data_IF_593492764183
#
_entry.id   IF_593492764183
#
_cell.length_a   1.000
_cell.length_b   1.000
_cell.length_c   1.000
_cell.angle_alpha   90.00
_cell.angle_beta   90.00
_cell.angle_gamma   90.00
#
_symmetry.space_group_name_H-M   'P 1'
#
loop_
_entity.id
_entity.type
_entity.pdbx_description
1 polymer ?
#
# COMPACT_ATOMS: atom_id res chain seq x y z
N UNK A 1 6.76 -11.36 -19.88
CA UNK A 1 7.24 -10.45 -19.19
C UNK A 1 6.00 -10.24 -18.17
N UNK A 2 5.73 -10.62 -17.53
CA UNK A 2 4.24 -9.88 -16.58
C UNK A 2 5.26 -9.29 -15.33
N UNK A 3 4.68 -7.79 -15.33
CA UNK A 3 4.55 -6.85 -14.48
C UNK A 3 3.44 -6.31 -13.59
N UNK A 4 3.80 -6.63 -12.19
CA UNK A 4 2.76 -6.22 -11.22
C UNK A 4 2.78 -4.72 -11.00
N UNK A 5 1.83 -4.28 -10.87
CA UNK A 5 1.84 -2.69 -10.41
C UNK A 5 1.17 -3.02 -9.12
N UNK A 6 1.34 -1.86 -8.44
CA UNK A 6 1.39 -1.85 -6.88
C UNK A 6 0.43 -1.83 -5.84
N UNK A 7 -0.64 -2.39 -6.84
CA UNK A 7 -2.06 -3.12 -5.91
C UNK A 7 -2.62 -4.49 -6.26
N UNK A 8 -2.41 -5.64 -5.83
CA UNK A 8 -2.70 -6.86 -6.42
C UNK A 8 -3.48 -7.12 -7.43
N UNK A 9 -3.14 -6.95 -8.78
CA UNK A 9 -3.56 -7.51 -10.02
C UNK A 9 -2.41 -7.11 -11.24
N UNK A 10 -2.50 -8.30 -11.72
CA UNK A 10 -1.47 -9.44 -12.84
C UNK A 10 -1.34 -8.46 -14.15
N UNK A 11 -0.71 -7.58 -14.95
CA UNK A 11 -0.99 -7.23 -16.11
C UNK A 11 -0.22 -7.75 -16.86
N UNK A 12 -0.42 -8.49 -18.12
CA UNK A 12 0.12 -8.92 -19.01
C UNK A 12 -0.33 -8.12 -20.52
N UNK A 13 0.93 -8.50 -21.08
CA UNK A 13 1.06 -7.84 -22.43
C UNK A 13 0.62 -8.77 -23.58
N UNK A 14 -0.45 -8.74 -24.45
CA UNK A 14 -0.90 -9.17 -25.33
C UNK A 14 -0.16 -8.46 -26.77
N UNK A 15 0.33 -9.05 -27.96
CA UNK A 15 0.20 -8.70 -28.81
C UNK A 15 -0.73 -9.30 -30.33
N UNK A 16 -1.56 -8.75 -30.82
CA UNK A 16 -2.31 -9.19 -32.31
C UNK A 16 -1.72 -8.91 -33.05
N UNK A 17 -2.21 -10.01 -34.28
CA UNK A 17 -1.44 -10.49 -35.28
C UNK A 17 -1.36 -9.51 -36.27
N UNK A 18 -1.71 -8.06 -36.07
CA UNK A 18 -1.49 -6.76 -36.75
C UNK A 18 -0.35 -5.85 -36.08
N UNK A 19 0.33 -6.22 -35.05
CA UNK A 19 1.47 -6.12 -34.46
C UNK A 19 1.06 -4.79 -33.35
N UNK A 20 -0.78 -4.99 -33.02
CA UNK A 20 -0.99 -4.02 -31.84
C UNK A 20 -0.48 -4.60 -30.68
N UNK A 21 -0.37 -3.77 -29.70
CA UNK A 21 0.20 -4.38 -28.50
C UNK A 21 -0.61 -3.75 -26.90
N UNK A 22 -1.17 -4.54 -26.78
CA UNK A 22 -2.69 -4.43 -25.43
C UNK A 22 -2.15 -5.23 -24.38
N UNK A 23 -2.80 -4.19 -23.30
CA UNK A 23 -2.28 -4.64 -21.77
C UNK A 23 -3.67 -5.02 -21.16
N UNK A 24 -3.81 -6.16 -20.43
CA UNK A 24 -4.57 -6.99 -19.81
C UNK A 24 -4.04 -6.69 -18.47
N UNK A 25 -5.33 -6.53 -17.43
CA UNK A 25 -5.19 -6.06 -16.10
C UNK A 25 -6.08 -7.48 -15.59
N UNK A 26 -5.83 -8.16 -15.36
CA UNK A 26 -6.89 -9.07 -14.77
C UNK A 26 -6.35 -9.29 -12.70
N UNK A 27 -7.46 -8.73 -11.85
CA UNK A 27 -7.67 -8.47 -10.49
C UNK A 27 -7.38 -10.06 -10.20
N UNK A 28 -7.00 -10.28 -9.29
CA UNK A 28 -6.75 -11.64 -8.04
C UNK A 28 -7.60 -11.59 -7.49
N UNK A 29 -8.72 -12.35 -7.48
CA UNK A 29 -9.86 -12.11 -5.71
C UNK A 29 -9.22 -12.81 -5.04
N UNK A 30 -9.40 -11.75 -4.10
CA UNK A 30 -8.87 -12.07 -2.39
C UNK A 30 -10.36 -12.40 -1.64
N UNK A 31 -10.64 -12.96 -1.30
CA UNK A 31 -11.67 -13.29 -0.60
C UNK A 31 -11.99 -12.13 1.04
N UNK A 32 -13.06 -11.62 0.88
CA UNK A 32 -12.74 -10.62 1.66
C UNK A 32 -13.63 -10.91 2.85
N UNK A 33 -13.10 -11.04 3.83
CA UNK A 33 -13.90 -11.46 5.42
C UNK A 33 -14.10 -9.63 5.71
N UNK A 34 -15.43 -9.43 6.34
CA UNK A 34 -15.75 -8.35 6.73
C UNK A 34 -15.53 -8.59 7.81
N UNK A 35 -14.97 -7.84 9.14
CA UNK A 35 -14.72 -7.50 10.62
C UNK A 35 -15.19 -5.89 10.24
N UNK A 36 -15.99 -5.56 11.55
CA UNK A 36 -16.94 -4.57 11.72
C UNK A 36 -16.51 -3.13 11.76
N UNK A 37 -17.14 -2.60 12.32
CA UNK A 37 -17.00 -1.12 13.56
C UNK A 37 -16.53 0.17 12.59
N UNK A 38 -17.20 1.35 12.65
CA UNK A 38 -18.39 1.41 13.56
C UNK A 38 -18.93 3.49 13.05
N UNK A 39 -20.24 3.49 13.37
CA UNK A 39 -20.93 4.70 13.50
C UNK A 39 -21.87 5.22 12.42
N UNK A 40 -23.16 5.64 12.72
CA UNK A 40 -23.63 5.65 13.72
C UNK A 40 -25.29 6.76 13.94
N UNK A 41 -26.19 6.47 13.49
CA UNK A 41 -27.69 6.84 13.73
C UNK A 41 -28.74 6.66 13.18
N UNK A 42 -29.42 6.02 13.55
CA UNK A 42 -31.00 6.51 13.89
C UNK A 42 -32.16 6.85 13.25
N UNK A 43 -33.04 6.78 13.24
CA UNK A 43 -33.76 5.32 14.01
C UNK A 43 -34.68 4.54 12.56
N UNK A 44 -35.84 3.24 13.11
CA UNK A 44 -36.58 3.59 14.02
C UNK A 44 -36.97 1.19 13.83
N UNK A 45 -37.19 0.71 15.19
CA UNK A 45 -38.24 -0.23 14.82
C UNK A 45 -38.63 -1.18 13.75
N UNK A 46 -38.10 -2.28 13.89
CA UNK A 46 -37.64 -3.63 15.17
C UNK A 46 -39.10 -3.81 15.70
N UNK A 47 -38.78 -5.80 15.04
CA UNK A 47 -40.09 -7.08 16.01
C UNK A 47 -39.17 -8.13 15.04
N UNK A 48 -38.13 -8.72 15.86
CA UNK A 48 -37.96 -10.52 15.35
C UNK A 48 -39.12 -10.84 16.11
N UNK A 49 -39.91 -11.52 14.94
CA UNK A 49 -40.56 -12.93 15.68
C UNK A 49 -40.34 -14.31 14.65
N UNK A 50 -39.10 -15.23 15.25
CA UNK A 50 -38.62 -16.57 14.58
C UNK A 50 -40.00 -17.32 14.84
N UNK A 51 -40.44 -17.97 13.70
CA UNK A 51 -40.54 -19.27 13.71
C UNK A 51 -41.92 -20.14 12.79
N UNK A 52 -41.68 -21.04 12.44
CA UNK A 52 -42.29 -22.22 11.44
C UNK A 52 -42.58 -22.11 10.22
N UNK A 53 -41.90 -22.44 8.89
CA UNK A 53 -42.09 -23.30 8.35
C UNK A 53 -43.20 -22.45 6.97
N UNK A 54 -42.88 -22.26 5.96
CA UNK A 54 -43.23 -22.90 4.45
C UNK A 54 -42.10 -22.33 3.80
N UNK A 55 -42.70 -23.73 2.66
CA UNK A 55 -41.90 -24.11 1.85
C UNK A 55 -42.62 -22.89 0.22
N UNK A 56 -41.26 -22.26 -0.64
CA UNK A 56 -41.85 -21.46 -1.83
C UNK A 56 -41.17 -20.37 -1.49
N UNK A 57 -41.10 -19.81 -2.97
CA UNK A 57 -40.80 -18.21 -3.69
C UNK A 57 -39.52 -17.99 -4.18
N UNK A 58 -38.80 -18.64 -5.64
CA UNK A 58 -37.53 -17.68 -5.72
C UNK A 58 -37.43 -16.09 -6.38
N UNK A 59 -38.86 -16.24 -6.41
CA UNK A 59 -39.03 -15.03 -7.61
C UNK A 59 -38.61 -13.03 -7.47
N UNK A 60 -38.65 -12.99 -6.03
CA UNK A 60 -38.43 -11.74 -5.34
C UNK A 60 -37.00 -11.28 -5.30
N UNK A 61 -36.27 -12.23 -5.70
CA UNK A 61 -34.75 -11.93 -5.13
C UNK A 61 -34.37 -11.09 -6.49
N UNK A 62 -34.72 -12.36 -7.84
CA UNK A 62 -34.39 -12.00 -9.04
C UNK A 62 -34.93 -10.79 -9.74
N UNK A 63 -36.14 -10.41 -9.23
CA UNK A 63 -36.57 -9.14 -9.35
C UNK A 63 -36.19 -8.01 -8.86
N UNK A 64 -35.72 -7.64 -7.44
CA UNK A 64 -34.71 -6.75 -7.08
C UNK A 64 -33.37 -6.75 -7.87
N UNK A 65 -32.92 -7.68 -8.05
CA UNK A 65 -31.57 -7.60 -8.71
C UNK A 65 -31.46 -6.98 -10.08
N UNK A 66 -32.86 -7.11 -10.83
CA UNK A 66 -32.86 -6.46 -11.96
C UNK A 66 -33.48 -5.36 -11.78
N UNK A 67 -33.97 -4.76 -10.93
CA UNK A 67 -34.04 -2.80 -10.47
C UNK A 67 -32.55 -2.86 -10.34
N UNK A 68 -32.11 -3.09 -9.21
CA UNK A 68 -30.46 -2.39 -9.56
C UNK A 68 -30.01 -2.60 -10.11
N UNK A 69 -29.59 -3.79 -11.48
CA UNK A 69 -28.73 -3.94 -12.71
C UNK A 69 -29.49 -3.03 -13.70
N UNK A 70 -30.45 -2.36 -13.80
CA UNK A 70 -31.00 -1.16 -14.40
C UNK A 70 -31.21 -0.01 -14.08
N UNK A 71 -30.90 0.01 -12.51
CA UNK A 71 -30.35 1.64 -12.18
C UNK A 71 -29.46 1.82 -12.30
N UNK A 72 -28.54 0.61 -12.18
CA UNK A 72 -26.50 0.61 -12.62
C UNK A 72 -26.15 1.43 -13.99
N UNK A 73 -27.19 0.45 -14.85
CA UNK A 73 -27.16 1.18 -16.31
C UNK A 73 -27.21 2.13 -16.98
N UNK A 74 -28.66 2.42 -16.28
CA UNK A 74 -29.39 4.16 -16.05
C UNK A 74 -28.30 5.13 -15.58
N UNK A 75 -27.79 5.01 -14.71
CA UNK A 75 -26.66 5.51 -13.95
C UNK A 75 -25.35 5.92 -14.94
N UNK A 76 -24.63 4.56 -15.07
CA UNK A 76 -24.00 4.76 -16.41
C UNK A 76 -24.05 5.27 -17.62
N UNK A 77 -25.46 5.10 -17.86
CA UNK A 77 -26.05 5.78 -19.26
C UNK A 77 -25.38 6.96 -19.22
N UNK A 78 -26.27 7.99 -18.36
CA UNK A 78 -26.69 9.26 -18.01
C UNK A 78 -25.00 10.04 -17.91
N UNK A 79 -24.61 9.34 -16.83
CA UNK A 79 -23.02 9.74 -16.88
C UNK A 79 -22.06 9.78 -18.12
N UNK A 80 -22.21 8.73 -18.71
CA UNK A 80 -21.88 8.58 -20.20
C UNK A 80 -22.19 10.00 -21.19
N UNK A 81 -23.58 9.84 -21.39
CA UNK A 81 -24.36 11.19 -21.74
C UNK A 81 -24.01 12.53 -21.15
N UNK A 82 -23.84 12.29 -20.24
CA UNK A 82 -23.13 14.00 -20.00
C UNK A 82 -21.53 14.13 -20.35
N UNK A 83 -20.72 13.04 -20.73
CA UNK A 83 -19.40 12.94 -20.52
C UNK A 83 -19.52 12.97 -22.37
N UNK A 84 -20.09 12.36 -22.85
CA UNK A 84 -19.99 12.83 -24.10
C UNK A 84 -20.85 14.26 -24.65
N UNK A 85 -21.56 14.49 -24.41
CA UNK A 85 -21.93 16.11 -24.37
C UNK A 85 -20.84 16.76 -24.14
N UNK A 86 -20.78 16.86 -22.72
CA UNK A 86 -19.35 18.25 -22.48
C UNK A 86 -18.21 17.69 -23.66
N UNK A 87 -17.36 16.62 -23.73
CA UNK A 87 -16.80 16.26 -24.69
C UNK A 87 -17.12 16.91 -25.82
N UNK A 88 -18.02 16.66 -26.75
CA UNK A 88 -18.41 17.23 -27.56
C UNK A 88 -18.54 18.28 -27.54
N UNK A 89 -19.18 19.31 -26.96
CA UNK A 89 -19.34 20.78 -26.66
C UNK A 89 -17.45 21.01 -26.25
N UNK A 90 -16.69 20.42 -25.87
CA UNK A 90 -15.13 20.56 -25.95
C UNK A 90 -14.34 20.69 -27.28
N UNK A 91 -14.70 19.62 -28.38
CA UNK A 91 -14.46 19.67 -29.01
C UNK A 91 -15.02 20.59 -30.33
N UNK A 92 -16.63 20.76 -29.87
CA UNK A 92 -16.94 21.89 -31.01
C UNK A 92 -16.79 23.34 -30.19
N UNK A 93 -16.35 23.42 -28.57
CA UNK A 93 -15.97 24.80 -28.49
C UNK A 93 -14.22 25.13 -29.37
N UNK A 94 -13.41 23.76 -29.20
CA UNK A 94 -12.11 23.83 -30.12
C UNK A 94 -12.67 24.13 -31.61
N UNK A 95 -13.99 24.03 -32.11
CA UNK A 95 -13.61 24.59 -33.46
C UNK A 95 -14.04 25.66 -33.35
N UNK A 96 -14.77 26.83 -32.72
CA UNK A 96 -15.04 28.16 -32.28
C UNK A 96 -13.32 28.68 -32.11
N UNK A 97 -12.65 28.00 -31.33
CA UNK A 97 -11.19 28.01 -31.02
C UNK A 97 -10.09 27.67 -32.43
N UNK A 98 -10.97 27.16 -33.24
CA UNK A 98 -10.01 26.76 -34.45
C UNK A 98 -9.10 27.91 -34.52
N UNK A 99 -8.72 29.21 -34.17
CA UNK A 99 -8.46 30.06 -34.37
C UNK A 99 -7.01 30.33 -33.29
N UNK A 100 -7.09 29.37 -32.07
CA UNK A 100 -6.35 29.65 -30.92
C UNK A 100 -6.11 27.52 -30.54
N UNK A 101 -5.92 26.91 -31.50
CA UNK A 101 -5.11 25.65 -31.37
C UNK A 101 -4.01 26.68 -31.90
N UNK A 102 -2.90 27.49 -32.10
CA UNK A 102 -1.75 27.81 -32.45
C UNK A 102 -0.73 27.42 -31.51
N UNK A 103 -0.14 26.76 -31.23
CA UNK A 103 1.20 26.57 -30.69
C UNK A 103 1.39 28.33 -30.37
N UNK A 104 1.53 28.91 -28.92
CA UNK A 104 1.79 29.89 -29.12
C UNK A 104 3.04 30.45 -29.58
N UNK A 105 3.05 31.60 -30.16
CA UNK A 105 4.22 31.91 -31.27
C UNK A 105 5.03 32.48 -30.15
N UNK A 106 6.35 32.04 -30.20
CA UNK A 106 7.40 32.66 -29.07
C UNK A 106 7.86 33.71 -29.08
N UNK A 107 7.29 35.11 -29.62
CA UNK A 107 6.85 36.30 -29.73
C UNK A 107 6.18 36.67 -28.63
N UNK A 108 4.20 35.81 -28.66
CA UNK A 108 3.91 36.21 -27.33
C UNK A 108 3.71 35.33 -26.25
N UNK A 109 4.49 34.23 -25.96
CA UNK A 109 4.87 34.06 -25.14
C UNK A 109 6.00 34.89 -24.28
N UNK A 110 6.92 35.59 -25.44
CA UNK A 110 8.20 36.63 -24.67
C UNK A 110 7.11 37.92 -24.30
N UNK A 111 5.88 37.67 -24.91
CA UNK A 111 5.16 39.35 -24.33
C UNK A 111 4.45 38.88 -23.35
N UNK A 112 4.30 37.63 -22.93
CA UNK A 112 3.54 37.55 -21.34
C UNK A 112 4.65 37.02 -20.55
N UNK A 113 5.81 36.22 -20.65
CA UNK A 113 6.99 36.05 -19.98
C UNK A 113 8.05 37.23 -19.65
N UNK A 114 7.63 38.68 -19.79
CA UNK A 114 8.80 39.26 -19.82
C UNK A 114 9.90 39.06 -18.66
N UNK A 115 11.33 39.30 -19.59
CA UNK A 115 12.30 39.44 -18.34
C UNK A 115 12.35 40.70 -17.04
N UNK A 116 11.76 41.47 -17.74
CA UNK A 116 11.43 42.64 -17.29
C UNK A 116 10.30 42.96 -16.08
N UNK A 117 9.62 42.01 -16.20
CA UNK A 117 8.20 42.07 -14.86
C UNK A 117 9.24 41.40 -13.73
N UNK A 118 9.07 42.56 -12.84
CA UNK A 118 9.78 41.77 -11.46
C UNK A 118 8.94 41.19 -10.63
N UNK A 119 7.78 40.74 -10.40
CA UNK A 119 6.50 39.52 -10.24
C UNK A 119 6.67 38.08 -10.47
N UNK A 120 7.09 38.47 -12.57
CA UNK A 120 7.18 37.12 -12.82
C UNK A 120 8.66 36.37 -12.53
N UNK A 121 9.75 37.42 -11.90
CA UNK A 121 10.71 37.45 -11.70
C UNK A 121 11.02 37.16 -10.22
N UNK A 122 10.92 37.37 -9.29
CA UNK A 122 10.23 37.05 -7.85
C UNK A 122 9.61 35.73 -7.72
N UNK A 123 8.92 35.33 -8.23
CA UNK A 123 7.78 34.57 -8.70
C UNK A 123 8.85 32.86 -9.12
N UNK A 124 9.32 33.22 -9.99
CA UNK A 124 10.52 32.18 -10.83
C UNK A 124 11.37 31.75 -9.70
N UNK A 125 12.02 33.11 -9.03
CA UNK A 125 12.94 32.86 -8.19
C UNK A 125 12.24 31.65 -6.62
N UNK A 126 11.22 32.35 -6.22
CA UNK A 126 10.33 31.40 -5.30
C UNK A 126 10.26 29.92 -5.79
N UNK A 127 9.94 29.32 -7.00
CA UNK A 127 9.46 28.35 -7.12
C UNK A 127 10.94 27.08 -7.29
N UNK A 128 11.90 27.76 -7.71
CA UNK A 128 13.74 27.41 -7.82
C UNK A 128 13.66 27.26 -6.37
N UNK A 129 13.82 27.97 -6.05
CA UNK A 129 14.04 28.14 -4.41
C UNK A 129 13.63 27.14 -3.68
N UNK A 130 12.16 26.79 -3.65
CA UNK A 130 11.42 25.77 -2.97
C UNK A 130 11.43 24.17 -3.77
N UNK A 131 11.83 24.33 -4.86
CA UNK A 131 12.61 23.02 -5.43
C UNK A 131 13.79 22.56 -5.46
N UNK A 132 14.80 23.66 -5.29
CA UNK A 132 16.10 22.91 -4.72
C UNK A 132 16.22 22.57 -3.12
N UNK A 133 15.48 23.08 -1.98
CA UNK A 133 14.95 22.71 -1.27
C UNK A 133 14.27 21.73 -0.86
N UNK A 134 13.31 21.51 -1.99
CA UNK A 134 12.66 20.38 -1.55
C UNK A 134 13.85 18.94 -2.00
N UNK A 135 14.19 18.92 -3.01
CA UNK A 135 15.29 17.81 -3.34
C UNK A 135 16.23 17.93 -2.39
N UNK A 136 17.04 18.88 -1.73
CA UNK A 136 18.03 18.63 -0.91
C UNK A 136 17.40 17.65 0.49
N UNK A 137 16.17 18.31 0.63
CA UNK A 137 15.38 17.68 1.79
C UNK A 137 15.37 16.18 2.44
N UNK A 138 14.30 15.80 0.24
CA UNK A 138 14.48 14.22 0.07
C UNK A 138 15.63 13.40 0.19
N UNK A 139 16.42 14.21 -0.23
CA UNK A 139 18.04 13.35 -0.46
C UNK A 139 18.61 12.85 1.13
N UNK A 140 18.06 13.99 1.75
CA UNK A 140 18.82 13.96 2.88
C UNK A 140 17.46 13.55 3.80
N UNK A 141 16.69 12.99 3.69
CA UNK A 141 15.54 11.95 4.42
C UNK A 141 15.63 10.57 4.01
N UNK A 142 16.00 10.67 2.66
CA UNK A 142 16.74 9.21 2.42
C UNK A 142 17.77 8.68 3.11
N UNK A 143 18.94 9.73 3.02
CA UNK A 143 20.27 9.44 3.68
C UNK A 143 19.96 9.18 5.14
N UNK A 144 19.09 10.41 5.87
CA UNK A 144 19.19 9.70 7.58
C UNK A 144 18.48 8.20 7.34
N UNK A 145 17.39 7.82 7.15
CA UNK A 145 16.76 6.31 7.08
C UNK A 145 17.97 5.64 6.90
N UNK A 146 18.66 5.97 5.65
CA UNK A 146 19.88 4.34 5.22
C UNK A 146 20.83 4.70 6.22
N UNK A 147 21.73 5.94 6.91
CA UNK A 147 22.50 5.96 8.04
C UNK A 147 22.13 5.57 9.06
N UNK A 148 20.86 5.75 9.67
CA UNK A 148 20.20 5.29 11.27
C UNK A 148 19.81 3.51 10.89
N UNK A 149 19.95 3.32 9.58
CA UNK A 149 19.65 1.65 9.54
C UNK A 149 21.30 1.07 9.58
N UNK A 150 22.19 1.48 9.04
CA UNK A 150 23.71 1.41 8.78
C UNK A 150 24.19 1.21 10.08
N UNK A 151 23.96 2.45 11.29
CA UNK A 151 24.60 2.48 12.54
C UNK A 151 23.90 1.99 13.51
N UNK A 152 22.58 0.91 12.87
CA UNK A 152 21.34 0.08 14.16
C UNK A 152 22.33 -1.25 13.28
N UNK A 153 22.91 -1.47 12.66
CA UNK A 153 23.55 -2.76 12.00
C UNK A 153 24.74 -2.43 12.20
N UNK A 154 25.82 -1.73 12.43
CA UNK A 154 26.97 -1.79 13.26
C UNK A 154 27.43 -1.82 14.77
N UNK A 155 25.82 -1.41 15.57
CA UNK A 155 26.03 -1.48 16.69
C UNK A 155 25.64 -3.11 16.94
N UNK A 156 24.68 -3.11 15.93
CA UNK A 156 24.31 -4.94 16.20
C UNK A 156 25.54 -5.93 16.24
N UNK A 157 26.25 -5.64 15.21
CA UNK A 157 27.34 -6.03 14.64
C UNK A 157 28.74 -6.44 15.86
N UNK A 158 28.68 -5.25 16.36
CA UNK A 158 29.68 -4.55 17.59
C UNK A 158 29.23 -5.29 18.39
N UNK A 159 28.20 -5.58 19.08
CA UNK A 159 27.53 -6.31 20.41
C UNK A 159 27.44 -7.62 20.24
N UNK A 160 27.97 -8.05 18.98
CA UNK A 160 28.09 -9.65 18.79
C UNK A 160 29.23 -10.00 18.80
N UNK A 161 30.37 -9.35 17.83
CA UNK A 161 32.10 -9.16 17.98
C UNK A 161 32.28 -9.27 19.89
N UNK A 162 31.41 -8.12 20.80
CA UNK A 162 32.12 -8.07 21.75
C UNK A 162 32.09 -9.72 22.70
N UNK A 163 30.11 -10.37 22.45
CA UNK A 163 30.20 -11.36 22.86
C UNK A 163 31.01 -12.48 22.43
N UNK A 164 31.44 -12.41 21.45
CA UNK A 164 32.25 -13.81 20.47
C UNK A 164 33.54 -13.33 21.53
N UNK A 165 34.06 -12.22 21.74
CA UNK A 165 35.44 -12.01 22.09
C UNK A 165 35.31 -12.41 23.76
N UNK A 166 34.22 -12.03 24.76
CA UNK A 166 34.16 -12.45 25.76
C UNK A 166 34.04 -13.84 25.38
N UNK A 167 33.48 -14.80 24.45
CA UNK A 167 32.95 -16.60 25.05
C UNK A 167 34.44 -16.69 25.00
N UNK A 168 35.56 -16.11 23.39
CA UNK A 168 36.56 -16.87 23.48
C UNK A 168 37.28 -16.89 24.50
N UNK A 169 37.47 -15.52 25.10
CA UNK A 169 38.17 -15.37 26.40
C UNK A 169 38.25 -16.35 27.28
N UNK A 170 36.45 -16.31 27.83
CA UNK A 170 36.01 -17.69 28.82
C UNK A 170 36.67 -18.77 28.76
N UNK A 171 36.57 -19.32 27.18
CA UNK A 171 36.90 -20.63 26.89
C UNK A 171 38.57 -20.87 26.79
N UNK A 172 39.38 -19.67 26.89
CA UNK A 172 40.54 -19.59 27.14
C UNK A 172 41.48 -20.87 28.11
N UNK A 173 42.40 -21.79 27.79
CA UNK A 173 42.10 -22.55 28.68
C UNK A 173 41.14 -23.71 28.88
N UNK A 174 40.40 -24.54 28.19
CA UNK A 174 39.29 -25.11 28.60
C UNK A 174 39.52 -25.88 27.21
N UNK A 175 40.07 -27.56 27.22
CA UNK A 175 40.01 -28.75 26.05
C UNK A 175 38.78 -28.85 25.90
N UNK A 176 38.36 -28.57 25.05
CA UNK A 176 37.60 -28.87 23.89
C UNK A 176 37.23 -30.28 23.17
N UNK A 177 38.23 -31.04 23.41
CA UNK A 177 38.51 -32.87 23.41
C UNK A 177 38.04 -33.37 24.53
N UNK A 178 37.70 -33.05 25.67
CA UNK A 178 37.58 -33.41 27.09
C UNK A 178 36.42 -34.43 27.01
N UNK A 179 36.03 -35.62 27.25
CA UNK A 179 34.66 -36.26 27.10
C UNK A 179 34.06 -36.16 28.23
N UNK A 180 34.67 -35.92 29.46
CA UNK A 180 33.72 -35.05 30.76
C UNK A 180 32.67 -33.77 30.55
N UNK A 181 33.94 -33.14 29.63
CA UNK A 181 32.86 -31.43 29.58
C UNK A 181 32.22 -31.80 28.65
N UNK A 182 32.37 -32.63 27.66
CA UNK A 182 30.95 -33.08 26.49
C UNK A 182 29.90 -33.93 26.89
N UNK A 183 30.20 -34.27 28.24
CA UNK A 183 28.86 -35.53 28.91
C UNK A 183 28.24 -34.39 29.78
N UNK A 184 28.91 -33.46 30.34
CA UNK A 184 28.43 -32.01 31.30
C UNK A 184 27.99 -30.80 30.61
N UNK A 185 28.11 -30.82 29.31
CA UNK A 185 27.60 -29.95 27.68
C UNK A 185 26.31 -29.91 27.43
N UNK A 186 26.34 -31.71 26.96
CA UNK A 186 25.01 -32.50 26.53
C UNK A 186 24.06 -31.79 28.10
N UNK A 187 24.39 -32.31 29.19
CA UNK A 187 23.14 -32.30 30.30
C UNK A 187 22.37 -31.15 30.08
N UNK A 188 24.07 -29.80 30.26
CA UNK A 188 23.18 -28.26 30.16
C UNK A 188 22.39 -27.93 29.37
N UNK A 189 22.60 -28.15 27.70
CA UNK A 189 21.81 -27.97 26.78
C UNK A 189 20.60 -28.68 26.77
N UNK A 190 20.51 -30.10 27.17
CA UNK A 190 19.04 -30.49 27.45
C UNK A 190 18.49 -30.02 28.99
N UNK A 191 19.13 -29.44 29.75
CA UNK A 191 18.42 -29.15 30.81
C UNK A 191 18.14 -27.45 30.33
N UNK A 192 18.51 -26.93 29.65
CA UNK A 192 18.29 -25.72 29.39
C UNK A 192 16.83 -25.41 28.32
N UNK A 193 16.96 -26.74 27.27
CA UNK A 193 16.37 -26.56 26.17
C UNK A 193 14.73 -27.25 27.17
N UNK A 194 14.92 -27.95 27.82
CA UNK A 194 13.29 -28.40 29.16
C UNK A 194 13.09 -27.16 29.51
N UNK A 195 13.75 -26.29 30.62
CA UNK A 195 13.82 -24.80 30.93
C UNK A 195 12.96 -23.77 29.81
N UNK A 196 13.68 -24.01 28.58
CA UNK A 196 12.47 -22.94 27.69
C UNK A 196 11.17 -23.42 27.64
N UNK A 197 11.49 -24.16 26.92
CA UNK A 197 9.67 -25.21 26.65
C UNK A 197 8.93 -24.81 28.28
N UNK A 198 9.47 -25.21 29.47
CA UNK A 198 8.99 -24.56 30.62
C UNK A 198 8.21 -23.34 30.90
N UNK A 199 9.12 -22.73 30.72
CA UNK A 199 9.04 -21.02 30.53
C UNK A 199 7.96 -20.37 29.58
N UNK A 200 8.19 -20.88 27.99
CA UNK A 200 7.48 -20.56 27.31
C UNK A 200 5.96 -20.96 27.53
N UNK A 201 5.74 -22.05 28.44
CA UNK A 201 4.10 -23.00 28.91
C UNK A 201 3.56 -22.25 30.00
N UNK A 202 4.95 -21.56 30.79
CA UNK A 202 4.65 -21.04 32.46
C UNK A 202 3.78 -19.47 32.43
N UNK A 203 4.30 -18.72 30.67
CA UNK A 203 4.16 -17.60 30.57
C UNK A 203 3.00 -17.09 29.26
N UNK A 204 1.44 -17.96 29.57
CA UNK A 204 1.01 -17.23 29.34
C UNK A 204 -0.26 -17.32 29.83
N UNK A 205 -0.74 -16.97 31.39
CA UNK A 205 -1.27 -16.38 32.71
C UNK A 205 -2.52 -15.37 31.90
N UNK A 206 -3.49 -15.38 31.37
CA UNK A 206 -4.33 -15.08 30.61
C UNK A 206 -4.98 -13.64 31.82
N UNK A 207 -4.80 -12.41 31.99
CA UNK A 207 -5.53 -11.71 33.36
C UNK A 207 -6.93 -11.51 32.74
N UNK A 208 -7.95 -12.09 31.60
CA UNK A 208 -8.98 -11.48 32.07
C UNK A 208 -10.10 -13.14 32.01
N UNK A 209 -10.38 -13.28 33.07
CA UNK A 209 -11.71 -14.11 34.03
C UNK A 209 -12.01 -13.74 35.22
N UNK A 210 -12.81 -12.27 35.59
CA UNK A 210 -13.21 -12.24 36.71
C UNK A 210 -14.76 -11.13 35.87
N UNK A 211 -15.89 -11.97 36.17
CA UNK A 211 -17.40 -11.74 36.05
C UNK A 211 -18.24 -12.03 36.85
#
# INVERSE_FOLDING_TARGET
MDTFDGGNNLISKNVVPDGSIFWVTRRQSVEDNPKSNDSGAAESKGSTKESGQKQLEPEKDIEKGKDEAATRIQAAFRGHHTRKSMKETEVSTKQTEATADQEPTKEQLQEEFRSDDKELCDAATKIQASFRGHMSRKEQAASTVVKSAEDLVVMATGKIEEKVNDAVNELEGIDLTDPDLHKAATKIQASFRGHKVRQDVVMPANPETKK
#
